data_IF_261451458051
#
_entry.id   IF_261451458051
#
_cell.length_a   1.000
_cell.length_b   1.000
_cell.length_c   1.000
_cell.angle_alpha   90.00
_cell.angle_beta   90.00
_cell.angle_gamma   90.00
#
_symmetry.space_group_name_H-M   'P 1'
#
loop_
_entity.id
_entity.type
_entity.pdbx_description
1 polymer ?
#
# COMPACT_ATOMS: atom_id res chain seq x y z
N UNK A 1 30.91 -27.58 62.85
CA UNK A 1 30.40 -27.98 64.50
C UNK A 1 28.43 -27.97 63.59
N UNK A 2 28.16 -28.80 63.66
CA UNK A 2 26.47 -28.72 64.14
C UNK A 2 25.74 -28.11 62.99
N UNK A 3 25.64 -29.28 61.72
CA UNK A 3 24.28 -28.99 60.91
C UNK A 3 23.20 -29.66 61.83
N UNK A 4 22.60 -30.03 63.17
CA UNK A 4 22.28 -30.43 63.90
C UNK A 4 21.34 -29.46 64.55
N UNK A 5 21.78 -28.14 64.97
CA UNK A 5 21.32 -27.11 65.53
C UNK A 5 20.74 -26.39 64.43
N UNK A 6 21.02 -25.97 63.16
CA UNK A 6 20.30 -25.97 61.96
C UNK A 6 18.94 -26.53 61.49
N UNK A 7 19.36 -27.93 61.77
CA UNK A 7 17.90 -28.82 60.82
C UNK A 7 17.02 -29.01 62.55
N UNK A 8 16.94 -29.15 63.44
CA UNK A 8 16.27 -29.13 64.55
C UNK A 8 15.52 -27.70 65.05
N UNK A 9 16.43 -26.37 64.21
CA UNK A 9 15.14 -25.02 63.54
C UNK A 9 14.45 -25.02 62.89
N UNK A 10 14.90 -25.77 61.24
CA UNK A 10 13.91 -25.98 60.07
C UNK A 10 12.98 -26.76 60.73
N UNK A 11 13.15 -27.94 61.51
CA UNK A 11 11.64 -28.84 61.76
C UNK A 11 11.06 -28.19 63.06
N UNK A 12 11.22 -27.35 63.94
CA UNK A 12 10.60 -26.08 64.59
C UNK A 12 9.68 -25.09 63.80
N UNK A 13 10.67 -24.36 62.90
CA UNK A 13 9.73 -23.74 61.94
C UNK A 13 8.85 -24.70 61.13
N UNK A 14 8.79 -25.47 60.94
CA UNK A 14 7.86 -26.53 59.77
C UNK A 14 6.80 -26.89 60.93
N UNK A 15 7.15 -27.45 61.92
CA UNK A 15 6.00 -26.98 63.32
C UNK A 15 5.36 -26.17 63.62
N UNK A 16 5.57 -25.02 63.58
CA UNK A 16 5.58 -23.79 64.32
C UNK A 16 4.39 -23.34 63.27
N UNK A 17 5.10 -23.32 62.27
CA UNK A 17 4.08 -22.79 61.02
C UNK A 17 2.68 -23.55 60.77
N UNK A 18 2.89 -24.93 61.04
CA UNK A 18 1.97 -25.85 60.62
C UNK A 18 0.63 -25.71 61.87
N UNK A 19 1.54 -25.34 63.19
CA UNK A 19 0.36 -25.66 64.40
C UNK A 19 0.02 -24.50 65.11
N UNK A 20 0.76 -23.29 64.68
CA UNK A 20 0.58 -22.24 65.56
C UNK A 20 -0.42 -21.07 64.58
N UNK A 21 0.15 -20.89 63.27
CA UNK A 21 -1.05 -19.94 62.25
C UNK A 21 -1.94 -20.60 61.77
N UNK A 22 -3.05 -19.84 62.30
CA UNK A 22 -4.19 -20.22 60.78
C UNK A 22 -4.39 -19.26 59.17
N UNK A 23 -3.65 -18.21 59.31
CA UNK A 23 -3.28 -17.53 58.10
C UNK A 23 -1.83 -16.82 58.20
N UNK A 24 -1.28 -17.08 56.67
CA UNK A 24 0.04 -16.61 55.73
C UNK A 24 0.28 -15.33 56.09
N UNK A 25 -0.58 -14.57 56.73
CA UNK A 25 -0.54 -12.87 56.38
C UNK A 25 -0.26 -12.08 57.85
N UNK A 26 0.24 -13.11 58.75
CA UNK A 26 -0.10 -12.58 60.56
C UNK A 26 1.82 -11.65 60.59
N UNK A 27 1.67 -10.36 60.49
CA UNK A 27 2.88 -9.68 60.66
C UNK A 27 3.86 -10.23 61.70
N UNK A 28 4.01 -11.49 62.26
CA UNK A 28 4.75 -12.60 63.17
C UNK A 28 5.24 -12.96 62.42
N UNK A 29 4.12 -13.85 61.80
CA UNK A 29 5.23 -15.19 60.49
C UNK A 29 6.14 -14.43 59.39
N UNK A 30 5.76 -12.91 58.98
CA UNK A 30 6.57 -11.73 58.14
C UNK A 30 8.10 -11.96 58.92
N UNK A 31 8.21 -11.31 60.19
CA UNK A 31 9.13 -11.62 61.12
C UNK A 31 10.18 -12.47 61.32
N UNK A 32 9.37 -13.48 61.36
CA UNK A 32 10.16 -14.76 61.33
C UNK A 32 10.95 -15.93 60.48
N UNK A 33 10.05 -15.34 58.95
CA UNK A 33 10.45 -15.87 57.69
C UNK A 33 11.91 -14.78 57.55
N UNK A 34 11.63 -13.74 57.59
CA UNK A 34 12.72 -12.53 57.23
C UNK A 34 14.37 -12.54 58.39
N UNK A 35 13.78 -13.17 60.14
CA UNK A 35 14.73 -13.50 60.46
C UNK A 35 15.50 -14.77 59.91
N UNK A 36 14.91 -15.67 59.29
CA UNK A 36 15.46 -16.77 58.74
C UNK A 36 15.90 -16.56 57.11
N UNK A 37 15.37 -15.78 56.52
CA UNK A 37 15.73 -15.54 55.46
C UNK A 37 17.25 -15.08 55.39
N UNK A 38 17.66 -13.92 56.28
CA UNK A 38 19.32 -13.69 56.44
C UNK A 38 19.56 -14.71 56.91
N UNK A 39 19.80 -16.37 57.95
CA UNK A 39 20.48 -17.33 57.48
C UNK A 39 20.45 -18.12 56.54
N UNK A 40 19.47 -17.99 55.40
CA UNK A 40 19.46 -18.88 54.13
C UNK A 40 20.57 -18.44 53.01
N UNK A 41 20.82 -17.38 53.02
CA UNK A 41 22.18 -16.31 52.24
C UNK A 41 23.38 -17.09 52.43
N UNK A 42 23.40 -17.35 53.45
CA UNK A 42 24.70 -18.20 53.79
C UNK A 42 24.36 -19.60 54.01
N UNK A 43 23.42 -20.07 53.54
CA UNK A 43 23.69 -21.31 53.53
C UNK A 43 22.03 -22.19 53.02
N UNK A 44 22.63 -23.23 51.75
CA UNK A 44 21.58 -24.12 51.06
C UNK A 44 20.32 -24.55 51.23
N UNK A 45 19.45 -23.79 52.12
CA UNK A 45 18.28 -24.81 52.70
C UNK A 45 16.58 -24.62 51.85
N UNK A 46 15.92 -25.80 51.93
CA UNK A 46 14.96 -25.64 51.76
C UNK A 46 14.11 -26.67 52.74
N UNK A 47 12.54 -25.04 52.40
CA UNK A 47 11.71 -25.12 53.51
C UNK A 47 10.23 -25.93 52.71
N UNK A 48 9.38 -26.71 53.44
CA UNK A 48 8.45 -27.30 52.55
C UNK A 48 6.95 -26.64 53.21
N UNK A 49 5.85 -25.74 53.10
CA UNK A 49 5.21 -25.80 54.12
C UNK A 49 3.76 -26.25 53.06
N UNK A 50 3.50 -27.16 54.44
CA UNK A 50 1.95 -27.37 53.62
C UNK A 50 0.64 -26.59 54.24
N UNK A 51 0.02 -25.88 53.44
CA UNK A 51 -1.49 -24.69 53.52
C UNK A 51 -2.43 -26.01 52.64
N UNK A 52 -3.82 -26.05 53.57
CA UNK A 52 -4.84 -26.51 53.25
C UNK A 52 -6.18 -24.91 53.18
N UNK A 53 -6.52 -24.62 51.62
CA UNK A 53 -7.39 -22.99 51.21
C UNK A 53 -8.30 -23.47 51.61
N UNK A 54 -8.95 -22.30 51.96
CA UNK A 54 -10.44 -22.58 52.96
C UNK A 54 -11.57 -22.17 51.84
N UNK A 55 -11.45 -22.37 50.85
CA UNK A 55 -12.14 -21.60 49.85
C UNK A 55 -12.10 -22.48 48.38
N UNK A 56 -12.98 -21.92 47.47
CA UNK A 56 -12.60 -22.27 45.84
C UNK A 56 -12.81 -20.75 44.96
N UNK A 57 -11.77 -21.40 43.81
CA UNK A 57 -11.65 -20.32 42.79
C UNK A 57 -13.27 -20.32 42.00
N UNK A 58 -13.28 -19.30 41.40
CA UNK A 58 -14.77 -18.90 40.34
C UNK A 58 -13.43 -19.30 39.21
N UNK A 59 -15.04 -20.34 38.85
CA UNK A 59 -14.07 -20.95 36.95
C UNK A 59 -13.95 -20.01 36.33
N UNK A 60 -14.50 -19.01 36.35
CA UNK A 60 -14.45 -18.27 35.48
C UNK A 60 -13.52 -16.95 35.41
N UNK A 61 -13.44 -16.63 36.68
CA UNK A 61 -12.60 -14.93 36.45
C UNK A 61 -11.56 -15.52 37.83
N UNK A 62 -11.10 -17.19 38.29
CA UNK A 62 -10.26 -16.91 39.07
C UNK A 62 -10.04 -16.36 40.56
N UNK A 63 -11.13 -15.88 40.46
CA UNK A 63 -10.59 -15.22 42.64
C UNK A 63 -11.07 -15.74 43.61
N UNK A 64 -10.42 -16.08 43.74
CA UNK A 64 -11.01 -17.25 44.95
C UNK A 64 -12.12 -16.67 46.50
N UNK A 65 -13.03 -17.81 46.33
CA UNK A 65 -14.43 -17.60 46.76
C UNK A 65 -13.97 -17.57 48.26
N UNK A 66 -14.61 -17.25 49.48
CA UNK A 66 -14.23 -17.77 50.90
C UNK A 66 -15.64 -18.04 51.31
N UNK A 67 -15.67 -19.03 52.72
CA UNK A 67 -16.58 -19.83 52.88
C UNK A 67 -17.50 -19.44 53.59
N UNK A 68 -17.89 -18.16 53.44
CA UNK A 68 -18.69 -16.48 53.85
C UNK A 68 -19.39 -16.70 52.86
N UNK A 69 -18.66 -16.54 51.71
CA UNK A 69 -19.82 -15.73 50.29
C UNK A 69 -19.87 -16.73 49.47
N UNK A 70 -19.66 -18.54 49.89
CA UNK A 70 -20.58 -19.25 49.10
C UNK A 70 -22.20 -19.08 49.11
N UNK A 71 -22.50 -18.68 49.89
CA UNK A 71 -23.89 -18.39 49.40
C UNK A 71 -24.88 -17.62 48.62
N UNK A 72 -23.72 -16.51 48.38
CA UNK A 72 -24.28 -15.48 47.20
C UNK A 72 -23.27 -16.02 45.59
N UNK A 73 -22.49 -16.96 45.89
CA UNK A 73 -21.70 -17.92 44.70
C UNK A 73 -23.11 -18.89 43.92
N UNK A 74 -22.75 -19.06 42.71
CA UNK A 74 -23.43 -19.54 41.65
C UNK A 74 -22.91 -21.21 42.00
N UNK A 75 -23.44 -22.12 42.24
CA UNK A 75 -23.21 -23.34 42.01
C UNK A 75 -23.98 -24.10 40.82
N UNK A 76 -22.68 -24.65 40.19
CA UNK A 76 -23.08 -25.24 38.69
C UNK A 76 -23.56 -26.72 38.62
N UNK A 77 -23.89 -27.33 40.04
CA UNK A 77 -24.58 -27.98 40.32
C UNK A 77 -24.21 -29.19 39.39
N UNK A 78 -23.12 -29.65 38.97
CA UNK A 78 -21.74 -30.68 38.50
C UNK A 78 -21.72 -31.86 40.05
N UNK A 79 -21.07 -32.91 39.12
CA UNK A 79 -20.84 -33.74 39.95
C UNK A 79 -19.28 -33.14 41.25
N UNK A 80 -18.45 -32.66 40.98
CA UNK A 80 -17.74 -32.02 41.59
C UNK A 80 -18.65 -30.61 42.24
N UNK A 81 -18.33 -29.86 43.26
CA UNK A 81 -18.60 -28.49 43.51
C UNK A 81 -18.31 -27.59 43.10
N UNK A 82 -18.57 -27.14 41.87
CA UNK A 82 -17.94 -26.04 41.11
C UNK A 82 -18.70 -24.72 41.43
N UNK A 83 -18.10 -23.68 41.03
CA UNK A 83 -18.57 -22.47 41.34
C UNK A 83 -18.24 -21.46 40.45
N UNK A 84 -19.17 -20.79 40.24
CA UNK A 84 -19.18 -19.22 39.81
C UNK A 84 -19.07 -17.74 40.94
N UNK A 85 -18.42 -17.18 40.88
CA UNK A 85 -17.67 -15.66 41.58
C UNK A 85 -19.55 -15.06 42.07
N UNK A 86 -19.99 -14.76 40.90
CA UNK A 86 -21.79 -14.29 40.81
C UNK A 86 -22.74 -14.36 39.55
N UNK A 87 -23.45 -13.63 39.61
CA UNK A 87 -24.31 -13.72 38.19
C UNK A 87 -23.90 -13.23 36.82
N UNK A 88 -22.77 -12.25 37.64
CA UNK A 88 -21.90 -11.68 35.97
C UNK A 88 -21.25 -12.84 35.16
N UNK A 89 -20.26 -13.84 35.74
CA UNK A 89 -19.53 -14.27 35.80
C UNK A 89 -20.33 -15.69 34.99
N UNK A 90 -21.11 -15.99 35.17
CA UNK A 90 -22.35 -16.65 34.32
C UNK A 90 -22.98 -16.31 33.56
N UNK A 91 -23.26 -14.97 33.08
CA UNK A 91 -23.53 -14.47 31.88
C UNK A 91 -21.83 -14.25 31.01
N UNK A 92 -21.48 -14.02 31.43
CA UNK A 92 -20.36 -14.05 30.71
C UNK A 92 -19.87 -15.46 29.99
N UNK A 93 -19.59 -15.91 30.64
CA UNK A 93 -19.21 -17.54 30.63
C UNK A 93 -20.51 -18.46 29.35
N UNK A 94 -21.74 -17.90 29.49
CA UNK A 94 -22.84 -18.49 29.06
C UNK A 94 -22.91 -17.65 27.31
N UNK A 95 -22.17 -16.47 27.24
CA UNK A 95 -22.41 -15.51 26.11
C UNK A 95 -21.46 -16.17 25.54
N UNK A 96 -19.87 -16.20 25.96
CA UNK A 96 -18.24 -16.86 25.43
C UNK A 96 -18.94 -18.40 24.65
N UNK A 97 -19.49 -19.08 25.81
CA UNK A 97 -19.83 -20.08 25.06
C UNK A 97 -21.06 -20.49 23.39
N UNK A 98 -21.78 -19.55 23.67
CA UNK A 98 -22.53 -19.05 22.62
C UNK A 98 -22.13 -18.14 21.80
N UNK A 99 -21.00 -17.65 21.38
CA UNK A 99 -20.47 -17.17 20.65
C UNK A 99 -21.32 -15.50 20.39
N UNK A 100 -21.63 -15.04 21.64
CA UNK A 100 -22.66 -13.68 21.91
C UNK A 100 -24.33 -14.28 21.28
N UNK A 101 -24.68 -15.37 20.78
CA UNK A 101 -26.00 -15.37 20.57
C UNK A 101 -27.08 -15.83 21.59
N UNK A 102 -26.21 -16.57 22.86
CA UNK A 102 -27.67 -17.15 24.12
C UNK A 102 -28.63 -17.89 23.38
N UNK A 103 -28.38 -19.09 22.00
CA UNK A 103 -29.23 -20.09 21.67
C UNK A 103 -29.47 -20.97 21.77
N UNK A 104 -28.08 -21.51 21.97
CA UNK A 104 -27.13 -22.88 22.17
C UNK A 104 -27.22 -23.40 23.45
N UNK A 105 -27.71 -22.62 24.14
CA UNK A 105 -27.79 -22.66 25.72
C UNK A 105 -27.44 -23.97 26.20
N UNK A 106 -28.14 -25.08 25.35
CA UNK A 106 -27.94 -27.03 25.96
C UNK A 106 -26.48 -27.24 25.82
N UNK A 107 -25.58 -26.50 24.83
CA UNK A 107 -24.61 -26.55 24.88
C UNK A 107 -23.45 -25.99 25.50
N UNK A 108 -23.97 -25.23 26.47
CA UNK A 108 -22.81 -24.29 27.79
C UNK A 108 -22.78 -25.60 28.67
N UNK A 109 -21.33 -25.79 28.89
CA UNK A 109 -20.23 -26.78 29.41
C UNK A 109 -19.62 -25.99 30.61
N UNK A 110 -19.72 -26.66 32.03
CA UNK A 110 -19.12 -26.15 32.90
C UNK A 110 -17.55 -26.57 32.29
N UNK A 111 -16.10 -25.25 32.92
CA UNK A 111 -15.22 -25.02 33.09
C UNK A 111 -14.42 -26.68 33.06
N UNK A 112 -14.82 -26.92 34.22
CA UNK A 112 -14.29 -27.91 35.18
C UNK A 112 -13.89 -29.15 34.74
N UNK A 113 -15.09 -29.61 34.31
CA UNK A 113 -15.99 -31.28 34.61
C UNK A 113 -16.71 -31.42 33.06
N UNK A 114 -16.76 -30.30 32.17
CA UNK A 114 -17.82 -30.26 30.86
C UNK A 114 -18.90 -30.75 31.13
N UNK A 115 -19.57 -30.94 32.29
CA UNK A 115 -20.79 -31.64 32.27
C UNK A 115 -22.09 -30.49 32.11
N UNK A 116 -22.76 -30.19 30.93
CA UNK A 116 -23.59 -29.54 30.49
C UNK A 116 -24.56 -29.03 31.91
N UNK A 117 -24.63 -27.14 31.74
CA UNK A 117 -24.98 -26.32 32.97
C UNK A 117 -26.32 -26.81 32.69
N UNK A 118 -27.23 -26.76 33.51
CA UNK A 118 -28.88 -26.46 34.20
C UNK A 118 -29.10 -24.88 33.56
N UNK A 119 -29.93 -25.04 32.12
CA UNK A 119 -30.20 -23.75 31.52
C UNK A 119 -31.38 -23.20 32.69
N UNK A 120 -32.04 -23.59 33.58
CA UNK A 120 -32.21 -22.99 34.69
C UNK A 120 -31.46 -22.07 35.78
N UNK A 121 -30.15 -22.21 35.68
CA UNK A 121 -29.60 -21.53 36.38
C UNK A 121 -28.93 -20.17 35.68
N UNK A 122 -28.71 -20.42 34.25
CA UNK A 122 -28.39 -19.49 33.22
C UNK A 122 -29.46 -18.62 33.21
N UNK A 123 -30.54 -18.76 32.94
CA UNK A 123 -32.11 -18.10 32.82
C UNK A 123 -32.20 -17.69 34.28
N UNK A 124 -32.09 -18.01 35.51
CA UNK A 124 -32.18 -16.72 36.69
C UNK A 124 -30.97 -16.03 37.12
N UNK A 125 -29.98 -15.96 36.07
CA UNK A 125 -28.89 -15.01 36.35
C UNK A 125 -29.20 -13.91 35.02
N UNK A 126 -29.90 -14.22 34.29
CA UNK A 126 -30.25 -13.37 33.30
C UNK A 126 -32.17 -12.37 33.53
N UNK A 127 -32.45 -12.51 34.84
CA UNK A 127 -32.96 -12.45 35.38
C UNK A 127 -34.60 -11.62 34.28
N UNK A 128 -34.72 -12.66 33.63
CA UNK A 128 -36.11 -12.79 32.91
C UNK A 128 -35.77 -11.99 31.22
N UNK A 129 -34.56 -11.60 30.97
CA UNK A 129 -34.20 -10.91 30.01
C UNK A 129 -33.33 -11.80 29.08
N UNK A 130 -33.96 -12.99 29.15
CA UNK A 130 -32.75 -14.13 28.52
C UNK A 130 -33.55 -13.90 26.64
N UNK A 131 -35.28 -14.05 26.91
CA UNK A 131 -36.15 -13.72 25.41
C UNK A 131 -35.85 -12.61 24.37
N UNK A 132 -35.38 -11.51 25.33
CA UNK A 132 -35.44 -10.23 24.21
C UNK A 132 -34.27 -10.66 23.74
N UNK A 133 -33.27 -11.08 24.40
CA UNK A 133 -31.97 -11.14 23.76
C UNK A 133 -31.96 -12.01 23.04
N UNK A 134 -32.18 -13.05 22.85
CA UNK A 134 -32.43 -14.49 21.85
C UNK A 134 -33.24 -13.74 20.54
N UNK A 135 -34.09 -12.69 20.85
CA UNK A 135 -34.88 -12.58 20.10
C UNK A 135 -34.25 -11.23 19.17
N UNK A 136 -33.78 -10.74 19.48
CA UNK A 136 -32.14 -9.73 19.42
C UNK A 136 -31.48 -10.53 18.53
N UNK A 137 -30.73 -11.59 19.25
CA UNK A 137 -29.55 -12.48 17.91
C UNK A 137 -30.20 -12.99 16.78
N UNK A 138 -31.25 -13.30 17.11
CA UNK A 138 -32.07 -14.16 15.43
C UNK A 138 -31.89 -13.16 15.09
N UNK A 139 -32.42 -11.70 15.33
CA UNK A 139 -32.79 -10.46 14.41
C UNK A 139 -31.72 -10.20 13.54
N UNK A 140 -30.45 -10.49 14.51
CA UNK A 140 -29.12 -9.68 14.09
C UNK A 140 -28.61 -10.93 12.97
N UNK A 141 -28.97 -12.44 12.80
CA UNK A 141 -28.59 -13.16 12.52
C UNK A 141 -29.36 -13.36 11.05
N UNK A 142 -31.08 -12.78 10.99
CA UNK A 142 -31.64 -13.34 10.03
C UNK A 142 -31.22 -11.99 9.12
N UNK A 143 -30.92 -11.11 9.60
CA UNK A 143 -30.34 -9.62 8.97
C UNK A 143 -29.00 -9.84 8.17
N UNK A 144 -28.10 -10.59 8.88
CA UNK A 144 -27.14 -11.57 8.39
C UNK A 144 -27.09 -12.46 6.80
N UNK A 145 -28.02 -13.01 7.22
CA UNK A 145 -28.55 -13.91 6.41
C UNK A 145 -29.47 -13.35 4.76
N UNK A 146 -30.16 -12.02 5.45
CA UNK A 146 -30.81 -11.11 4.04
C UNK A 146 -30.08 -10.28 3.23
N UNK A 147 -28.50 -10.71 3.03
CA UNK A 147 -27.47 -9.68 2.71
C UNK A 147 -27.17 -10.57 0.92
N UNK A 148 -27.66 -11.76 0.72
CA UNK A 148 -26.50 -12.45 -0.64
C UNK A 148 -27.78 -12.32 -1.44
N UNK A 149 -29.23 -12.10 -1.41
CA UNK A 149 -30.07 -11.55 -2.35
C UNK A 149 -29.75 -10.11 -2.76
N UNK A 150 -29.90 -9.26 -1.77
CA UNK A 150 -29.33 -7.91 -1.76
C UNK A 150 -27.69 -8.00 -2.32
N UNK A 151 -26.85 -8.17 -2.21
CA UNK A 151 -25.95 -8.35 -3.20
C UNK A 151 -26.04 -8.67 -4.24
N UNK A 152 -26.68 -9.85 -4.39
CA UNK A 152 -26.83 -10.25 -5.87
C UNK A 152 -27.67 -9.20 -6.67
N UNK A 153 -28.43 -8.36 -6.30
CA UNK A 153 -28.99 -6.84 -6.78
C UNK A 153 -28.26 -6.22 -6.97
N UNK A 154 -27.32 -5.61 -6.38
CA UNK A 154 -25.69 -4.96 -6.15
C UNK A 154 -25.87 -4.90 -7.19
N UNK A 155 -24.95 -6.17 -7.35
CA UNK A 155 -23.95 -6.89 -8.45
C UNK A 155 -24.52 -6.73 -9.21
N UNK A 156 -25.73 -6.83 -9.80
CA UNK A 156 -26.39 -6.62 -11.49
C UNK A 156 -26.12 -5.22 -11.33
N UNK A 157 -26.21 -4.20 -10.56
CA UNK A 157 -25.98 -2.87 -11.26
C UNK A 157 -25.52 -2.56 -12.38
N UNK A 158 -25.69 -2.29 -13.37
CA UNK A 158 -24.86 -1.93 -14.38
C UNK A 158 -24.94 -0.47 -14.69
N UNK A 159 -23.44 0.37 -15.06
CA UNK A 159 -23.28 1.40 -14.97
C UNK A 159 -22.26 1.53 -16.74
N UNK A 160 -22.96 2.20 -16.99
CA UNK A 160 -22.33 2.82 -19.19
C UNK A 160 -21.15 3.79 -18.32
N UNK A 161 -19.56 3.15 -18.88
CA UNK A 161 -18.41 3.97 -19.20
C UNK A 161 -18.54 4.42 -20.16
N UNK A 162 -18.68 6.14 -19.78
CA UNK A 162 -18.59 7.78 -20.87
C UNK A 162 -16.82 7.32 -21.36
N UNK A 163 -16.10 6.84 -21.59
CA UNK A 163 -15.18 6.47 -22.02
C UNK A 163 -15.36 5.73 -23.70
N UNK A 164 -15.14 4.10 -23.19
CA UNK A 164 -15.87 3.53 -24.09
C UNK A 164 -17.12 3.25 -24.40
N UNK A 165 -18.33 3.30 -24.10
CA UNK A 165 -19.67 3.78 -24.37
C UNK A 165 -19.98 2.49 -24.33
N UNK A 166 -19.48 1.16 -23.20
CA UNK A 166 -19.73 -0.28 -22.79
C UNK A 166 -20.41 -0.16 -21.30
N UNK A 167 -20.84 -1.37 -21.17
CA UNK A 167 -21.86 -1.89 -19.80
C UNK A 167 -21.12 -2.37 -19.01
N UNK A 168 -20.41 -1.73 -17.92
CA UNK A 168 -19.98 -2.48 -16.96
C UNK A 168 -20.72 -3.26 -15.55
N UNK A 169 -20.16 -4.06 -15.01
CA UNK A 169 -20.96 -3.92 -13.37
C UNK A 169 -20.10 -2.86 -12.72
N UNK A 170 -20.88 -2.62 -11.28
CA UNK A 170 -20.43 -1.51 -10.69
C UNK A 170 -19.31 -2.12 -9.99
N UNK A 171 -19.02 -3.32 -10.32
CA UNK A 171 -17.31 -4.01 -9.18
C UNK A 171 -16.45 -3.59 -10.32
N UNK A 172 -17.16 -3.29 -11.84
CA UNK A 172 -15.67 -3.78 -12.50
C UNK A 172 -15.62 -1.80 -13.21
N UNK A 173 -16.13 -0.89 -12.53
CA UNK A 173 -15.78 0.40 -12.11
C UNK A 173 -15.17 0.66 -11.24
N UNK A 174 -14.05 1.87 -11.20
CA UNK A 174 -13.84 2.66 -10.43
C UNK A 174 -14.14 4.23 -10.34
N UNK A 175 -14.59 4.74 -8.91
CA UNK A 175 -14.98 5.42 -8.52
C UNK A 175 -14.35 6.45 -8.17
N UNK A 176 -14.29 7.97 -9.02
CA UNK A 176 -13.33 9.17 -8.44
C UNK A 176 -14.50 9.74 -7.45
N UNK A 177 -13.35 10.46 -6.59
CA UNK A 177 -13.82 11.66 -5.86
C UNK A 177 -14.61 12.60 -6.13
N UNK A 178 -14.42 12.52 -7.71
CA UNK A 178 -15.51 13.82 -8.23
C UNK A 178 -16.88 12.84 -8.23
N UNK A 179 -17.30 11.99 -7.85
CA UNK A 179 -18.34 10.97 -8.03
C UNK A 179 -18.97 10.12 -9.62
N UNK A 180 -17.97 11.00 -10.67
CA UNK A 180 -17.98 9.94 -11.69
C UNK A 180 -17.07 8.78 -11.60
N UNK A 181 -18.05 7.82 -12.71
CA UNK A 181 -17.31 6.04 -12.47
C UNK A 181 -16.91 5.97 -13.81
N UNK A 182 -15.53 4.91 -14.19
CA UNK A 182 -15.15 4.74 -15.39
C UNK A 182 -14.81 3.32 -15.27
N UNK A 183 -14.65 2.45 -16.14
CA UNK A 183 -14.34 0.91 -16.09
C UNK A 183 -12.71 1.32 -15.85
N UNK A 184 -12.44 0.05 -15.30
CA UNK A 184 -11.00 0.01 -14.79
C UNK A 184 -9.79 -0.10 -15.67
N UNK A 185 -10.18 -0.60 -16.75
CA UNK A 185 -8.93 -0.77 -17.71
C UNK A 185 -9.11 0.75 -18.90
N UNK A 186 -10.54 1.73 -18.72
CA UNK A 186 -10.45 2.84 -19.26
C UNK A 186 -9.34 3.91 -18.66
N UNK A 187 -9.86 3.87 -17.37
CA UNK A 187 -9.23 4.85 -16.42
C UNK A 187 -7.61 4.51 -16.35
N UNK A 188 -7.31 3.18 -16.42
CA UNK A 188 -5.80 2.53 -16.19
C UNK A 188 -5.28 3.35 -17.16
N UNK A 189 -5.74 2.95 -18.51
CA UNK A 189 -5.17 3.12 -19.68
C UNK A 189 -5.17 5.31 -19.83
N UNK A 190 -5.84 5.99 -19.22
CA UNK A 190 -5.96 7.18 -18.98
C UNK A 190 -4.77 7.79 -18.65
N UNK A 191 -4.55 7.22 -17.49
CA UNK A 191 -4.09 7.32 -16.61
C UNK A 191 -2.10 6.89 -17.21
N UNK A 192 -2.08 5.58 -17.29
CA UNK A 192 -0.84 4.86 -17.91
C UNK A 192 -0.24 5.93 -18.79
N UNK A 193 -1.28 6.66 -19.74
CA UNK A 193 -1.01 7.24 -20.85
C UNK A 193 -0.53 8.90 -20.83
N UNK A 194 -1.02 9.22 -19.05
CA UNK A 194 -0.31 10.44 -18.64
C UNK A 194 1.06 10.28 -18.13
N UNK A 195 1.22 9.30 -17.19
CA UNK A 195 1.89 8.71 -16.79
C UNK A 195 3.39 8.43 -17.71
N UNK A 196 2.94 8.05 -18.84
CA UNK A 196 4.49 7.61 -19.51
C UNK A 196 4.12 9.04 -20.36
N UNK A 197 3.92 9.75 -20.82
CA UNK A 197 4.07 11.05 -21.10
C UNK A 197 4.49 12.31 -20.12
N UNK A 198 4.99 11.69 -19.22
CA UNK A 198 5.27 12.51 -17.85
C UNK A 198 4.53 13.54 -17.35
N UNK A 199 3.08 13.92 -17.39
CA UNK A 199 2.45 14.76 -17.35
C UNK A 199 1.50 14.14 -16.33
N UNK A 200 2.71 14.34 -14.73
CA UNK A 200 1.78 13.74 -13.82
C UNK A 200 1.41 14.73 -13.07
N UNK A 201 1.32 16.20 -13.09
CA UNK A 201 1.44 17.55 -12.27
C UNK A 201 -0.43 17.84 -12.46
N UNK A 202 -0.78 17.99 -11.02
CA UNK A 202 -2.34 17.92 -10.48
C UNK A 202 -3.28 19.14 -11.38
N UNK A 203 -2.68 20.13 -12.42
CA UNK A 203 -3.37 20.76 -13.28
C UNK A 203 -3.59 19.85 -15.05
N UNK A 204 -3.16 18.30 -14.92
CA UNK A 204 -3.57 17.67 -15.97
C UNK A 204 -3.51 16.53 -15.93
N UNK A 205 -3.32 15.87 -14.88
CA UNK A 205 -3.62 14.35 -13.93
C UNK A 205 -5.08 14.89 -13.52
N UNK A 206 -6.19 14.60 -14.29
CA UNK A 206 -7.72 15.59 -13.76
C UNK A 206 -8.40 14.24 -14.58
N UNK A 207 -9.74 14.25 -13.72
CA UNK A 207 -10.85 13.33 -14.17
C UNK A 207 -11.05 13.39 -16.08
N UNK A 208 -11.57 12.68 -16.60
CA UNK A 208 -11.81 12.59 -18.04
C UNK A 208 -13.27 13.80 -18.49
N UNK A 209 -14.37 13.68 -17.05
CA UNK A 209 -14.92 14.10 -17.60
C UNK A 209 -15.06 15.83 -16.67
N UNK A 210 -14.45 15.98 -15.58
CA UNK A 210 -14.27 17.07 -14.70
C UNK A 210 -12.97 17.67 -14.57
N UNK A 211 -12.87 18.93 -14.20
CA UNK A 211 -11.63 19.29 -14.32
C UNK A 211 -10.60 19.54 -12.44
N UNK A 212 -11.47 18.04 -11.73
CA UNK A 212 -11.06 17.72 -10.74
C UNK A 212 -9.83 16.98 -10.78
N UNK A 213 -8.87 17.14 -9.90
CA UNK A 213 -7.55 16.34 -10.34
C UNK A 213 -8.20 14.61 -9.69
N UNK A 214 -7.22 13.84 -10.21
CA UNK A 214 -6.79 12.88 -9.57
C UNK A 214 -6.21 12.70 -8.27
N UNK A 215 -6.45 12.74 -7.20
CA UNK A 215 -5.87 12.22 -6.11
C UNK A 215 -4.64 11.30 -6.26
N UNK A 216 -3.60 11.01 -5.51
CA UNK A 216 -2.45 10.45 -5.21
C UNK A 216 -3.33 8.52 -5.11
N UNK A 217 -3.62 8.37 -3.95
CA UNK A 217 -4.47 7.51 -3.73
C UNK A 217 -5.61 6.53 -4.80
N UNK A 218 -5.82 7.62 -5.65
CA UNK A 218 -6.88 6.33 -6.73
C UNK A 218 -5.86 6.41 -7.60
N UNK A 219 -4.27 7.18 -7.72
CA UNK A 219 -3.56 6.80 -8.80
C UNK A 219 -3.13 5.21 -8.50
N UNK A 220 -2.73 5.47 -6.85
CA UNK A 220 -1.97 4.01 -6.85
C UNK A 220 -2.83 2.65 -6.91
N UNK A 221 -4.09 3.34 -6.59
CA UNK A 221 -4.97 1.81 -6.63
C UNK A 221 -4.90 1.59 -8.06
N UNK A 222 -5.31 2.33 -8.61
CA UNK A 222 -5.59 2.25 -10.46
C UNK A 222 -4.26 1.91 -10.91
N UNK A 223 -3.13 1.81 -10.78
CA UNK A 223 -1.94 2.28 -11.56
C UNK A 223 -1.34 0.66 -11.60
N UNK A 224 -1.66 0.21 -10.11
CA UNK A 224 -0.56 -0.84 -9.93
C UNK A 224 1.00 -0.09 -9.29
N UNK A 225 1.67 -1.39 -9.02
CA UNK A 225 2.94 -0.57 -8.02
C UNK A 225 4.51 -0.60 -9.64
N UNK A 226 3.96 -0.64 -10.56
CA UNK A 226 4.93 -0.68 -11.31
C UNK A 226 4.46 0.63 -12.17
N UNK A 227 3.66 1.28 -12.29
CA UNK A 227 3.38 2.06 -13.06
C UNK A 227 3.79 3.64 -12.05
N UNK A 228 2.49 3.43 -10.96
CA UNK A 228 2.96 4.62 -9.62
C UNK A 228 4.80 4.62 -9.47
N UNK A 229 5.40 3.85 -9.00
CA UNK A 229 6.62 4.29 -8.96
C UNK A 229 7.50 4.86 -10.10
N UNK A 230 6.86 4.38 -11.61
CA UNK A 230 7.41 5.90 -12.19
C UNK A 230 6.24 7.18 -12.32
N UNK A 231 4.76 7.71 -11.70
CA UNK A 231 4.51 8.46 -11.60
C UNK A 231 5.39 8.68 -10.28
N UNK A 232 5.67 8.42 -9.12
CA UNK A 232 6.31 9.24 -7.96
C UNK A 232 7.84 9.64 -8.38
N UNK A 233 8.17 8.71 -9.05
CA UNK A 233 9.49 9.49 -9.92
C UNK A 233 9.17 10.58 -11.04
N UNK A 234 8.48 10.66 -11.73
CA UNK A 234 8.03 11.86 -12.17
C UNK A 234 7.68 13.06 -11.62
N UNK A 235 6.77 12.98 -10.49
CA UNK A 235 6.36 13.90 -9.31
C UNK A 235 7.14 14.63 -9.50
N UNK A 236 8.43 13.68 -8.40
CA UNK A 236 9.51 14.47 -7.63
C UNK A 236 10.22 15.05 -8.97
N UNK A 237 10.23 15.03 -9.69
CA UNK A 237 10.60 15.65 -10.93
C UNK A 237 10.28 17.08 -11.03
N UNK A 238 9.25 17.03 -11.30
CA UNK A 238 8.30 17.80 -11.50
C UNK A 238 7.84 19.01 -10.25
N UNK A 239 8.81 19.03 -9.05
CA UNK A 239 8.33 19.55 -7.78
C UNK A 239 9.37 20.78 -7.88
N UNK A 240 8.77 21.66 -7.51
CA UNK A 240 8.91 23.17 -7.77
C UNK A 240 9.02 22.93 -6.26
N UNK A 241 10.41 23.57 -6.08
CA UNK A 241 10.59 24.22 -4.08
C UNK A 241 10.36 25.47 -4.42
N UNK A 242 9.52 26.03 -3.40
CA UNK A 242 9.05 27.54 -3.34
C UNK A 242 9.92 28.22 -2.85
N UNK A 243 10.36 27.45 -1.78
CA UNK A 243 11.34 28.33 -0.66
C UNK A 243 12.78 27.98 -0.92
N UNK A 244 13.14 27.55 -2.27
CA UNK A 244 14.96 27.52 -2.41
C UNK A 244 15.17 29.37 -2.35
N UNK A 245 16.60 29.61 -2.08
CA UNK A 245 16.98 30.78 -1.95
C UNK A 245 17.03 31.16 -3.53
N UNK A 246 17.22 32.43 -4.67
CA UNK A 246 17.71 32.47 -5.73
C UNK A 246 19.11 32.04 -5.95
N UNK A 247 19.75 31.43 -5.49
CA UNK A 247 21.04 30.91 -4.96
C UNK A 247 21.19 29.20 -5.09
N UNK A 248 19.83 28.59 -5.29
CA UNK A 248 20.06 27.01 -4.82
C UNK A 248 19.13 26.52 -6.36
N UNK A 249 19.38 25.07 -6.48
CA UNK A 249 18.99 24.90 -7.77
C UNK A 249 18.51 23.11 -6.43
N UNK A 250 17.11 23.13 -7.35
CA UNK A 250 16.90 21.59 -7.14
C UNK A 250 17.73 20.41 -8.04
N UNK A 251 18.81 19.88 -7.91
CA UNK A 251 19.52 18.58 -8.86
C UNK A 251 18.94 17.55 -8.88
N UNK A 252 18.07 17.42 -9.89
CA UNK A 252 18.03 15.58 -10.30
C UNK A 252 19.46 15.07 -11.28
N UNK A 253 19.54 14.10 -10.87
CA UNK A 253 20.79 13.21 -10.97
C UNK A 253 20.36 12.51 -12.78
N UNK A 254 21.10 13.25 -13.73
CA UNK A 254 20.66 12.29 -14.91
C UNK A 254 21.26 10.80 -15.49
N UNK A 255 21.72 10.40 -14.50
CA UNK A 255 22.73 8.89 -14.65
C UNK A 255 21.72 8.36 -14.94
N UNK A 256 21.58 6.93 -15.58
CA UNK A 256 20.31 5.70 -16.61
C UNK A 256 20.24 4.97 -14.76
N UNK A 257 18.84 5.12 -14.37
CA UNK A 257 18.08 5.13 -13.43
C UNK A 257 18.40 5.38 -12.14
N UNK A 258 18.75 6.60 -11.92
CA UNK A 258 19.77 7.25 -10.99
C UNK A 258 18.04 7.94 -9.84
N UNK A 259 17.78 7.49 -9.09
CA UNK A 259 16.69 8.08 -7.97
C UNK A 259 17.17 9.97 -7.35
N UNK A 260 18.41 9.90 -7.31
CA UNK A 260 19.23 10.67 -6.44
C UNK A 260 18.83 12.26 -7.18
N UNK A 261 18.52 12.78 -6.05
CA UNK A 261 18.24 14.61 -5.48
C UNK A 261 18.71 14.89 -4.56
N UNK A 262 19.31 15.98 -4.87
CA UNK A 262 19.74 17.25 -4.08
C UNK A 262 19.62 18.92 -3.95
N UNK A 263 19.76 19.56 -3.32
CA UNK A 263 19.68 20.88 -3.94
C UNK A 263 21.23 21.34 -3.62
N UNK A 264 21.54 22.33 -4.64
CA UNK A 264 22.75 22.92 -4.73
C UNK A 264 23.06 23.94 -4.92
N UNK A 265 23.79 24.98 -4.40
CA UNK A 265 24.20 26.06 -4.38
C UNK A 265 24.64 26.64 -6.45
N UNK A 266 23.76 27.50 -6.88
CA UNK A 266 24.33 28.11 -7.98
C UNK A 266 25.88 28.43 -8.32
N UNK A 267 26.72 27.70 -8.53
CA UNK A 267 28.06 28.57 -8.57
C UNK A 267 29.08 27.28 -8.72
N UNK A 268 29.16 25.72 -8.50
CA UNK A 268 29.74 24.84 -9.09
C UNK A 268 28.79 24.47 -10.26
N UNK A 269 30.08 24.36 -11.11
CA UNK A 269 29.61 23.37 -12.29
C UNK A 269 30.04 21.98 -12.26
N UNK A 270 30.59 21.80 -11.47
CA UNK A 270 31.31 20.23 -11.12
C UNK A 270 30.43 19.36 -9.56
N UNK A 271 29.26 18.20 -9.96
CA UNK A 271 28.74 17.67 -9.19
C UNK A 271 28.94 16.38 -9.80
N UNK A 272 29.53 15.71 -8.56
CA UNK A 272 29.38 13.57 -8.49
C UNK A 272 28.53 13.22 -7.75
N UNK A 273 27.52 12.47 -8.35
CA UNK A 273 26.04 12.15 -7.54
C UNK A 273 26.97 11.23 -7.01
N UNK A 274 26.81 11.10 -5.86
CA UNK A 274 27.31 10.04 -4.42
C UNK A 274 27.07 8.58 -4.79
N UNK A 275 25.53 8.42 -5.69
CA UNK A 275 24.74 7.03 -5.69
C UNK A 275 25.15 6.62 -6.91
N UNK A 276 25.74 6.89 -8.33
CA UNK A 276 25.68 6.54 -9.39
C UNK A 276 27.32 7.16 -10.00
N UNK A 277 28.21 7.85 -9.25
CA UNK A 277 29.43 8.68 -9.68
C UNK A 277 29.40 9.53 -10.67
N UNK A 278 27.86 9.83 -11.64
CA UNK A 278 27.87 10.37 -13.11
C UNK A 278 28.23 11.78 -12.27
N UNK A 279 29.25 12.12 -13.03
CA UNK A 279 30.06 13.62 -13.20
C UNK A 279 28.87 14.45 -14.00
N UNK A 280 28.15 15.83 -13.75
CA UNK A 280 27.32 16.47 -14.48
C UNK A 280 27.49 18.25 -13.20
N UNK A 281 27.18 18.89 -14.89
CA UNK A 281 26.64 20.31 -13.79
C UNK A 281 25.41 20.64 -13.38
N UNK A 282 25.21 21.02 -12.42
CA UNK A 282 23.62 20.85 -12.09
C UNK A 282 22.99 21.86 -12.31
N UNK A 283 23.55 23.15 -13.04
CA UNK A 283 22.85 24.26 -13.91
C UNK A 283 22.30 23.25 -15.42
N UNK A 284 23.44 23.10 -16.05
CA UNK A 284 22.94 22.46 -17.34
C UNK A 284 22.66 21.53 -17.63
N UNK A 285 22.70 19.83 -16.95
CA UNK A 285 22.53 18.82 -16.65
C UNK A 285 23.17 18.39 -17.81
N UNK A 286 24.12 18.44 -18.33
CA UNK A 286 25.22 17.96 -19.10
C UNK A 286 26.46 17.70 -18.58
N UNK A 287 27.48 17.32 -19.22
CA UNK A 287 29.23 16.74 -18.96
C UNK A 287 29.66 17.39 -17.83
N UNK A 288 30.27 17.49 -16.74
CA UNK A 288 30.94 18.75 -16.17
C UNK A 288 31.96 19.47 -16.92
N UNK A 289 32.05 20.94 -16.76
CA UNK A 289 32.62 21.38 -17.29
C UNK A 289 33.19 22.63 -16.53
N UNK A 290 34.84 22.98 -16.61
CA UNK A 290 35.39 23.58 -15.63
C UNK A 290 36.04 24.56 -16.32
N UNK A 291 35.96 25.67 -16.03
CA UNK A 291 35.89 27.43 -16.31
C UNK A 291 35.68 27.67 -17.58
N UNK A 292 34.39 26.65 -18.47
CA UNK A 292 33.00 27.42 -18.61
C UNK A 292 32.18 27.91 -18.63
N UNK A 293 31.32 28.36 -19.00
CA UNK A 293 29.62 28.83 -18.95
C UNK A 293 29.23 27.40 -19.50
N UNK A 294 27.85 27.69 -19.23
CA UNK A 294 26.88 26.57 -19.78
C UNK A 294 26.85 26.72 -20.94
N UNK A 295 26.31 27.97 -21.26
CA UNK A 295 26.07 28.34 -22.75
C UNK A 295 27.43 28.25 -23.94
N UNK A 296 28.79 28.28 -23.63
CA UNK A 296 29.62 28.33 -24.23
C UNK A 296 30.43 26.74 -24.55
N UNK A 297 29.56 25.80 -23.20
CA UNK A 297 29.64 24.70 -23.19
C UNK A 297 28.40 23.65 -24.38
N UNK A 298 27.36 24.49 -24.08
CA UNK A 298 26.78 23.72 -25.11
C UNK A 298 27.04 24.18 -26.57
N UNK A 299 27.51 25.10 -26.68
CA UNK A 299 27.93 25.66 -28.05
C UNK A 299 29.04 25.15 -28.89
N UNK A 300 30.19 24.86 -27.27
CA UNK A 300 31.30 23.96 -28.24
C UNK A 300 30.54 22.37 -28.55
N UNK A 301 29.89 21.83 -27.93
CA UNK A 301 29.22 20.75 -28.04
C UNK A 301 28.66 20.40 -29.38
N UNK A 302 27.48 21.52 -29.98
CA UNK A 302 27.00 21.74 -30.62
C UNK A 302 28.29 21.90 -31.68
N UNK A 303 29.05 22.30 -31.52
CA UNK A 303 30.27 22.64 -32.36
C UNK A 303 31.38 21.44 -33.03
N UNK A 304 31.55 20.37 -32.03
CA UNK A 304 32.31 19.55 -31.98
C UNK A 304 31.76 17.89 -31.96
N UNK A 305 30.52 17.75 -31.88
CA UNK A 305 29.86 16.60 -31.98
C UNK A 305 28.98 16.45 -32.97
N UNK A 306 30.01 15.51 -33.86
CA UNK A 306 30.14 14.98 -35.27
C UNK A 306 28.74 14.15 -34.96
N UNK A 307 28.52 13.40 -33.91
CA UNK A 307 27.09 12.76 -33.82
C UNK A 307 26.11 13.23 -33.89
N UNK A 308 26.08 14.79 -33.72
CA UNK A 308 25.03 15.69 -33.53
C UNK A 308 24.53 16.00 -34.59
N UNK A 309 25.66 16.34 -35.61
CA UNK A 309 25.55 16.81 -36.88
C UNK A 309 24.73 15.64 -37.32
N UNK A 310 25.35 14.64 -37.15
CA UNK A 310 24.50 13.53 -38.10
C UNK A 310 23.14 13.29 -37.66
N UNK A 311 23.05 13.46 -36.67
CA UNK A 311 21.28 13.91 -35.91
C UNK A 311 20.76 14.31 -36.76
N UNK A 312 21.26 15.71 -36.86
CA UNK A 312 20.38 17.12 -37.63
C UNK A 312 20.05 16.51 -39.02
N UNK A 313 20.73 16.43 -38.96
CA UNK A 313 20.76 15.51 -41.23
C UNK A 313 19.93 14.61 -41.01
N UNK A 314 19.49 13.72 -40.01
CA UNK A 314 18.70 12.54 -40.58
C UNK A 314 17.11 13.15 -39.87
N UNK A 315 17.25 13.91 -38.88
CA UNK A 315 16.34 14.97 -38.54
C UNK A 315 15.82 15.76 -39.61
N UNK A 316 16.23 16.10 -40.70
CA UNK A 316 16.03 16.98 -42.37
C UNK A 316 16.10 16.04 -43.04
N UNK A 317 16.26 14.68 -43.25
CA UNK A 317 16.21 13.64 -43.78
C UNK A 317 14.22 12.92 -43.73
N UNK A 318 14.11 12.60 -42.67
CA UNK A 318 13.28 12.02 -42.17
C UNK A 318 11.92 12.93 -41.81
N UNK A 319 12.00 14.19 -41.97
CA UNK A 319 11.38 15.20 -41.67
C UNK A 319 10.68 15.21 -40.38
N UNK A 320 11.65 15.27 -39.47
CA UNK A 320 11.29 15.27 -37.57
C UNK A 320 11.56 16.72 -37.74
N UNK A 321 11.01 17.38 -36.65
CA UNK A 321 11.18 18.76 -36.01
C UNK A 321 11.22 19.13 -34.49
N UNK A 322 12.12 19.64 -34.01
CA UNK A 322 12.50 20.38 -32.81
C UNK A 322 11.43 21.00 -32.06
N UNK A 323 11.30 21.15 -30.90
CA UNK A 323 10.25 22.48 -30.20
C UNK A 323 11.09 23.45 -30.56
N UNK A 324 10.79 24.47 -30.42
CA UNK A 324 11.24 25.77 -30.79
C UNK A 324 11.80 26.15 -29.06
N UNK A 325 10.81 25.45 -28.01
CA UNK A 325 11.17 25.84 -26.89
C UNK A 325 12.33 24.85 -25.83
N UNK A 326 11.68 23.62 -26.52
CA UNK A 326 12.67 22.49 -25.67
C UNK A 326 13.52 21.77 -25.96
N UNK A 327 13.36 22.18 -27.73
CA UNK A 327 14.34 21.28 -28.33
C UNK A 327 14.06 19.49 -28.84
N UNK A 328 12.89 19.37 -27.95
CA UNK A 328 12.62 18.04 -28.12
C UNK A 328 12.16 17.66 -29.41
N UNK A 329 12.42 16.55 -30.26
CA UNK A 329 12.27 15.66 -31.63
C UNK A 329 10.73 15.64 -31.36
N UNK A 330 9.85 15.82 -32.02
CA UNK A 330 8.54 16.00 -32.75
C UNK A 330 8.70 15.17 -34.21
N UNK A 331 7.87 14.23 -34.32
CA UNK A 331 7.33 13.54 -35.21
C UNK A 331 5.52 13.81 -35.64
N UNK A 332 4.72 14.48 -36.86
CA UNK A 332 3.45 14.12 -37.06
C UNK A 332 3.65 12.73 -37.54
N UNK A 333 2.59 12.04 -36.90
CA UNK A 333 1.92 11.22 -37.49
C UNK A 333 0.58 10.79 -38.40
N UNK A 334 -0.02 12.24 -38.49
CA UNK A 334 -1.13 12.59 -39.11
C UNK A 334 -1.86 14.00 -38.58
N UNK A 335 -2.54 14.21 -39.73
CA UNK A 335 -3.16 15.75 -39.66
C UNK A 335 -2.87 16.81 -39.60
N UNK A 336 -3.44 17.61 -38.96
CA UNK A 336 -3.48 18.64 -38.98
C UNK A 336 -1.57 19.62 -38.46
N UNK A 337 -1.59 20.72 -39.20
CA UNK A 337 -0.11 20.92 -39.13
C UNK A 337 0.47 21.67 -37.96
N UNK A 338 -0.74 22.21 -36.82
CA UNK A 338 -0.68 22.26 -35.80
C UNK A 338 -0.16 21.23 -35.01
N UNK A 339 0.68 21.68 -33.88
CA UNK A 339 1.56 20.93 -33.21
C UNK A 339 1.54 20.55 -31.54
N UNK A 340 1.27 20.24 -30.89
CA UNK A 340 1.84 20.51 -29.46
C UNK A 340 2.63 19.70 -28.54
N UNK A 341 3.57 20.68 -28.28
CA UNK A 341 4.63 19.68 -27.26
C UNK A 341 4.36 19.26 -26.37
N UNK A 342 4.42 17.99 -26.08
CA UNK A 342 3.96 16.83 -24.90
C UNK A 342 5.56 16.63 -24.23
N UNK A 343 6.62 17.66 -24.55
CA UNK A 343 7.62 17.43 -23.97
C UNK A 343 7.62 17.57 -21.87
N UNK A 344 8.51 16.94 -21.32
CA UNK A 344 8.65 17.27 -20.23
C UNK A 344 8.85 18.72 -19.51
N UNK A 345 9.15 19.47 -19.98
CA UNK A 345 9.79 20.99 -20.17
C UNK A 345 8.20 21.67 -20.54
N UNK A 346 7.88 21.56 -21.53
CA UNK A 346 6.76 21.99 -22.42
C UNK A 346 5.75 22.21 -21.98
N UNK A 347 5.32 20.79 -21.22
CA UNK A 347 4.11 20.35 -20.92
C UNK A 347 2.78 20.40 -21.97
N UNK A 348 2.53 20.30 -22.69
CA UNK A 348 1.73 20.97 -23.90
C UNK A 348 0.97 22.46 -23.86
N UNK A 349 2.25 23.42 -23.15
CA UNK A 349 1.71 24.83 -23.31
C UNK A 349 2.59 25.16 -24.64
N UNK A 350 3.35 24.88 -25.36
CA UNK A 350 4.36 25.19 -26.34
C UNK A 350 3.80 24.86 -27.78
N UNK A 351 2.92 25.62 -28.47
CA UNK A 351 2.41 25.52 -29.69
C UNK A 351 3.33 25.73 -30.86
N UNK A 352 3.39 25.12 -31.73
CA UNK A 352 4.10 25.28 -33.37
C UNK A 352 3.52 25.04 -34.40
N UNK A 353 4.21 25.05 -35.43
CA UNK A 353 3.69 24.74 -36.50
C UNK A 353 4.53 23.21 -37.71
N UNK A 354 4.31 22.33 -37.56
CA UNK A 354 4.90 21.67 -38.10
C UNK A 354 5.59 21.58 -39.43
N UNK A 355 5.43 22.70 -40.38
CA UNK A 355 5.70 23.13 -41.54
C UNK A 355 7.17 23.65 -41.31
N UNK A 356 6.63 24.67 -40.96
CA UNK A 356 7.49 25.83 -40.46
C UNK A 356 8.80 26.40 -39.22
N UNK A 357 8.02 25.01 -38.42
CA UNK A 357 8.64 25.29 -37.00
C UNK A 357 8.35 26.46 -35.97
N UNK A 358 7.65 27.81 -36.34
CA UNK A 358 7.39 28.59 -35.92
C UNK A 358 6.45 28.44 -34.68
N UNK A 359 7.10 29.17 -33.15
CA UNK A 359 6.01 28.85 -32.46
C UNK A 359 4.58 29.86 -32.45
N UNK A 360 3.53 29.36 -32.41
CA UNK A 360 2.08 29.84 -32.16
C UNK A 360 1.98 30.35 -31.03
N UNK A 361 1.12 31.58 -31.06
CA UNK A 361 0.56 32.49 -29.57
C UNK A 361 -0.87 31.95 -29.61
N UNK A 362 -1.22 30.85 -30.00
CA UNK A 362 -2.54 30.24 -29.94
C UNK A 362 -2.92 29.58 -30.48
N UNK A 363 -3.98 28.61 -30.42
CA UNK A 363 -4.88 27.09 -30.84
C UNK A 363 -5.03 27.09 -32.29
N UNK A 364 -4.10 26.93 -33.41
CA UNK A 364 -4.12 27.07 -34.79
C UNK A 364 -4.29 28.84 -35.11
N UNK A 365 -3.30 29.71 -34.75
CA UNK A 365 -3.16 30.91 -34.68
C UNK A 365 -2.19 30.99 -36.38
N UNK A 366 -3.05 32.02 -36.42
CA UNK A 366 -2.69 32.06 -37.87
C UNK A 366 -1.10 32.76 -37.79
N UNK A 367 -0.25 32.26 -39.10
CA UNK A 367 1.28 33.04 -38.75
C UNK A 367 1.57 32.65 -40.20
N UNK A 368 2.55 33.82 -41.25
CA UNK A 368 3.33 33.07 -42.19
C UNK A 368 4.13 32.10 -42.54
N UNK A 369 3.62 30.72 -42.64
CA UNK A 369 4.32 29.32 -42.89
C UNK A 369 5.28 29.86 -43.67
N UNK A 370 6.43 29.36 -43.85
CA UNK A 370 7.55 29.42 -44.90
C UNK A 370 7.85 27.69 -44.73
N UNK A 371 6.88 26.79 -45.28
CA UNK A 371 7.69 25.64 -44.98
C UNK A 371 9.14 24.89 -45.33
N UNK A 372 9.25 24.06 -44.29
CA UNK A 372 11.00 24.06 -43.94
C UNK A 372 11.51 22.74 -45.12
N UNK A 373 10.81 22.28 -45.28
CA UNK A 373 10.51 21.06 -46.29
C UNK A 373 10.32 21.41 -47.51
N UNK A 374 11.19 21.32 -48.96
CA UNK A 374 10.27 21.20 -50.41
C UNK A 374 9.38 20.22 -50.57
N UNK A 375 8.14 20.16 -50.62
CA UNK A 375 7.68 18.72 -50.92
C UNK A 375 8.46 17.63 -51.41
N UNK A 376 8.33 17.18 -50.67
CA UNK A 376 8.85 15.49 -50.68
C UNK A 376 7.71 14.75 -49.65
N UNK A 377 6.22 14.69 -50.52
CA UNK A 377 5.57 13.17 -50.13
C UNK A 377 3.85 13.88 -50.32
N UNK A 378 4.09 14.13 -51.48
CA UNK A 378 2.35 13.79 -52.45
C UNK A 378 2.65 12.63 -53.42
N UNK A 379 2.46 11.86 -51.94
CA UNK A 379 2.38 10.21 -52.71
C UNK A 379 1.77 9.40 -51.39
N UNK A 380 1.02 8.62 -51.66
CA UNK A 380 -0.31 7.84 -50.63
C UNK A 380 -1.10 8.39 -49.67
N UNK A 381 -2.27 9.27 -50.68
CA UNK A 381 -4.24 9.07 -50.08
C UNK A 381 -4.74 9.26 -51.38
N UNK A 382 -4.42 8.13 -51.93
CA UNK A 382 -5.63 7.52 -52.93
C UNK A 382 -7.08 7.60 -52.82
N UNK A 383 -7.75 8.64 -52.78
CA UNK A 383 -9.12 8.97 -52.89
C UNK A 383 -9.54 7.64 -53.91
N UNK A 384 -10.05 6.68 -53.38
CA UNK A 384 -11.13 5.13 -54.22
C UNK A 384 -12.19 5.24 -53.99
N UNK A 385 -13.32 5.79 -54.96
CA UNK A 385 -14.65 5.49 -54.92
C UNK A 385 -14.90 4.52 -55.01
N UNK A 386 -15.98 4.29 -53.74
CA UNK A 386 -16.98 3.07 -53.61
C UNK A 386 -17.60 2.65 -55.16
N UNK A 387 -17.32 1.57 -55.52
CA UNK A 387 -18.24 1.45 -56.30
C UNK A 387 -17.77 -0.46 -56.35
N UNK A 388 -18.86 -1.33 -56.02
CA UNK A 388 -18.98 -2.42 -55.75
C UNK A 388 -18.88 -3.68 -57.11
N UNK A 389 -18.26 -4.57 -57.19
CA UNK A 389 -18.76 -6.16 -57.13
C UNK A 389 -17.86 -7.32 -58.04
N UNK A 390 -18.21 -7.86 -57.05
CA UNK A 390 -18.04 -9.85 -56.83
C UNK A 390 -16.35 -10.47 -56.89
N UNK A 391 -16.43 -10.95 -56.52
CA UNK A 391 -15.52 -12.00 -57.09
C UNK A 391 -14.41 -12.46 -55.67
N UNK A 392 -14.63 -13.70 -54.92
CA UNK A 392 -13.28 -14.14 -54.09
C UNK A 392 -12.11 -14.77 -55.20
N UNK A 393 -11.21 -14.93 -54.90
CA UNK A 393 -10.10 -15.57 -54.86
C UNK A 393 -9.27 -15.85 -53.97
N UNK A 394 -8.93 -16.29 -52.44
CA UNK A 394 -7.86 -16.66 -51.92
C UNK A 394 -6.57 -16.40 -52.15
N UNK A 395 -5.53 -15.97 -51.86
CA UNK A 395 -4.32 -16.32 -51.79
C UNK A 395 -3.41 -16.25 -50.51
N UNK A 396 -2.69 -17.25 -49.74
CA UNK A 396 -2.65 -16.90 -48.90
C UNK A 396 -1.35 -15.78 -48.51
N UNK A 397 -0.63 -14.91 -47.55
CA UNK A 397 0.41 -14.64 -47.11
C UNK A 397 1.26 -15.60 -47.08
N UNK A 398 2.58 -15.78 -46.80
CA UNK A 398 3.45 -16.66 -46.13
C UNK A 398 3.20 -16.39 -44.75
N UNK A 399 3.57 -16.71 -43.51
CA UNK A 399 3.74 -16.30 -42.32
C UNK A 399 5.22 -15.68 -42.21
N UNK A 400 5.45 -14.37 -41.81
CA UNK A 400 7.00 -13.76 -41.45
C UNK A 400 7.45 -14.40 -40.47
N UNK A 401 8.96 -14.58 -40.50
CA UNK A 401 9.36 -16.14 -39.32
C UNK A 401 9.44 -14.99 -38.18
N UNK A 402 8.71 -15.63 -37.04
CA UNK A 402 9.02 -14.97 -35.33
C UNK A 402 10.57 -15.79 -34.74
N UNK A 403 11.42 -14.42 -34.75
CA UNK A 403 12.95 -14.71 -34.89
C UNK A 403 13.01 -14.90 -33.37
N UNK A 404 13.17 -16.23 -33.02
CA UNK A 404 13.58 -17.21 -32.18
C UNK A 404 14.60 -16.31 -30.98
N UNK A 405 13.81 -16.85 -29.65
CA UNK A 405 14.62 -16.07 -28.69
C UNK A 405 16.61 -16.63 -28.91
N UNK A 406 17.24 -15.45 -29.06
CA UNK A 406 19.08 -15.90 -28.81
C UNK A 406 19.22 -17.04 -27.44
N UNK A 407 19.98 -17.78 -28.18
CA UNK A 407 20.30 -19.07 -26.49
C UNK A 407 21.04 -18.05 -25.38
N UNK A 408 20.90 -17.99 -24.81
CA UNK A 408 21.67 -17.24 -22.87
C UNK A 408 22.51 -18.25 -22.89
N UNK A 409 24.39 -18.08 -23.63
CA UNK A 409 25.15 -18.92 -23.11
C UNK A 409 25.26 -18.96 -21.62
N UNK A 410 25.30 -20.41 -21.65
CA UNK A 410 25.40 -20.75 -19.81
C UNK A 410 26.71 -20.02 -19.27
N UNK A 411 26.40 -19.38 -18.25
CA UNK A 411 27.42 -19.37 -17.50
C UNK A 411 28.18 -20.34 -16.74
N UNK A 412 29.23 -20.53 -16.94
CA UNK A 412 30.75 -21.31 -16.45
C UNK A 412 30.40 -20.80 -14.95
N UNK A 413 30.24 -22.15 -14.08
CA UNK A 413 30.09 -22.10 -12.44
C UNK A 413 31.70 -22.03 -12.12
N UNK A 414 32.14 -21.03 -11.15
CA UNK A 414 33.12 -21.29 -10.10
C UNK A 414 33.53 -22.34 -10.22
N UNK A 415 34.40 -23.41 -10.10
CA UNK A 415 35.20 -24.10 -9.22
C UNK A 415 35.60 -23.73 -7.85
N UNK A 416 34.61 -24.45 -6.50
CA UNK A 416 35.04 -24.38 -5.70
C UNK A 416 36.28 -25.33 -5.52
N UNK A 417 37.82 -24.24 -5.01
CA UNK A 417 38.42 -25.11 -4.31
C UNK A 417 38.34 -25.49 -2.81
N UNK A 418 39.16 -26.33 -2.30
CA UNK A 418 38.88 -27.13 -1.45
C UNK A 418 38.88 -26.24 0.28
#
# INVERSE_FOLDING_TARGET
>A
MDNIALRNCSDYLSKALTSKFASLNSPEIHKLLTIYSNLLDHYDFKVQIKAKPLGCPCLHCGIYINSKDLSQSINLQCAEKHYFCGKDCIKRHALMSTNNTLLDLHYVRCPGCFIPISIKIIEKAFDGRLESLQQDACDRALKSLLDEDSKAKMLQSKFSCEICLMDYNVEQGITLNCDHRFCEECLRQHISMLIDTAQVTDDVLKCPKCPEPITVYEIEDVAGPELFKKYEKFRLRSMKIEELDDNEVLFHCPGNDCEYICIVEKGENEFECPKCKHKCCPLCKEDSHKGSSCDEYKQWKKENSEVDKLFDQLLEKEGLLRCPECEAVVQRISGCQYMVCSSSECRGKTFFCYECGIKLKGDHAPHECKPRWKDQNQAQVGGGLFGGLGGGFAFGAPPIPIMAPVPRRARRRPRRRR
#
